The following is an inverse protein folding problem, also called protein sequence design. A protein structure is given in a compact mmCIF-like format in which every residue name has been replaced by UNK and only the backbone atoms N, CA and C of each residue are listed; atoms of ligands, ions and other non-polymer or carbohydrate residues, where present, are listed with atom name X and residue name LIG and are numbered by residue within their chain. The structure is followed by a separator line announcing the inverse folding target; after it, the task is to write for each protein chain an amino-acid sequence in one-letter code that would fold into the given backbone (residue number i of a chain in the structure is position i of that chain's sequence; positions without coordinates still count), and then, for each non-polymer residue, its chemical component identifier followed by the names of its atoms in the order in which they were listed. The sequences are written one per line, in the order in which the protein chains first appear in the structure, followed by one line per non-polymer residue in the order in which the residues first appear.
data_IF_274386802903
#
_entry.id   IF_274386802903
#
_cell.length_a   1.000
_cell.length_b   1.000
_cell.length_c   1.000
_cell.angle_alpha   90.00
_cell.angle_beta   90.00
_cell.angle_gamma   90.00
#
_symmetry.space_group_name_H-M   'P 1'
#
loop_
_entity.id
_entity.type
_entity.pdbx_description
1 polymer ?
#
# COMPACT_ATOMS: atom_id res chain seq x y z
N UNK A 1 28.82 22.49 -41.14
CA UNK A 1 29.36 22.96 -39.75
C UNK A 1 28.34 23.40 -38.45
N UNK A 2 27.05 23.44 -38.82
CA UNK A 2 25.76 23.69 -38.01
C UNK A 2 25.80 22.40 -36.71
N UNK A 3 26.18 21.59 -37.10
CA UNK A 3 25.78 20.07 -36.55
C UNK A 3 26.40 20.03 -35.23
N UNK A 4 27.89 20.56 -35.21
CA UNK A 4 29.16 20.22 -34.28
C UNK A 4 29.00 21.80 -32.83
N UNK A 5 27.96 22.39 -33.62
CA UNK A 5 27.69 23.03 -32.61
C UNK A 5 26.60 22.96 -31.29
N UNK A 6 25.57 22.32 -32.35
CA UNK A 6 24.16 21.70 -30.91
C UNK A 6 24.97 20.59 -30.71
N UNK A 7 25.77 19.74 -30.37
CA UNK A 7 26.55 18.99 -29.26
C UNK A 7 27.21 19.40 -28.21
N UNK A 8 27.87 20.78 -28.39
CA UNK A 8 28.65 20.61 -27.33
C UNK A 8 27.57 22.11 -26.32
N UNK A 9 26.29 22.62 -26.50
CA UNK A 9 25.28 22.91 -25.84
C UNK A 9 24.47 21.98 -25.19
N UNK A 10 24.39 20.80 -25.43
CA UNK A 10 23.89 20.03 -24.62
C UNK A 10 24.54 19.20 -23.80
N UNK A 11 26.17 19.73 -23.64
CA UNK A 11 26.90 19.69 -22.21
C UNK A 11 26.57 20.47 -21.03
N UNK A 12 26.87 21.91 -20.92
CA UNK A 12 26.81 22.65 -20.41
C UNK A 12 25.17 22.84 -19.75
N UNK A 13 23.97 21.76 -20.21
CA UNK A 13 23.07 21.99 -19.07
C UNK A 13 23.15 21.06 -17.94
N UNK A 14 24.04 19.78 -18.42
CA UNK A 14 24.09 18.97 -17.41
C UNK A 14 25.62 19.31 -16.00
N UNK A 15 25.86 20.41 -15.99
CA UNK A 15 26.32 21.44 -14.85
C UNK A 15 26.14 22.27 -14.51
N UNK A 16 25.34 22.33 -13.26
CA UNK A 16 25.14 22.77 -12.52
C UNK A 16 25.79 22.43 -11.04
N UNK A 17 27.37 22.53 -10.54
CA UNK A 17 27.82 21.78 -9.85
C UNK A 17 27.44 22.15 -8.06
N UNK A 18 26.64 23.14 -8.37
CA UNK A 18 26.28 23.59 -7.21
C UNK A 18 25.13 22.91 -6.27
N UNK A 19 23.87 21.86 -6.94
CA UNK A 19 23.32 21.47 -6.64
C UNK A 19 23.62 20.32 -5.97
N UNK A 20 24.59 19.39 -6.69
CA UNK A 20 25.14 17.89 -6.91
C UNK A 20 25.85 17.82 -5.48
N UNK A 21 27.02 18.55 -5.14
CA UNK A 21 27.69 18.86 -3.74
C UNK A 21 27.45 18.19 -2.47
N UNK A 22 26.35 19.29 -2.40
CA UNK A 22 25.57 18.91 -0.73
C UNK A 22 24.77 17.89 -0.49
N UNK A 23 24.42 17.27 -1.71
CA UNK A 23 23.76 15.87 -1.80
C UNK A 23 24.46 14.65 -1.58
N UNK A 24 25.94 14.88 -2.58
CA UNK A 24 26.86 13.76 -2.56
C UNK A 24 27.61 13.94 -1.43
N UNK A 25 27.60 14.99 -0.43
CA UNK A 25 28.28 15.30 0.57
C UNK A 25 27.76 14.45 1.73
N UNK A 26 26.44 14.63 1.80
CA UNK A 26 25.13 13.57 2.95
C UNK A 26 25.43 12.16 2.62
N UNK A 27 25.63 11.66 1.31
CA UNK A 27 25.06 10.40 1.10
C UNK A 27 26.53 9.81 1.34
N UNK A 28 27.69 10.35 1.06
CA UNK A 28 29.27 9.84 1.18
C UNK A 28 29.33 10.01 3.21
N UNK A 29 28.72 10.75 3.67
CA UNK A 29 28.89 10.72 5.12
C UNK A 29 28.01 9.89 5.93
N UNK A 30 27.34 9.45 5.27
CA UNK A 30 26.07 8.30 5.79
C UNK A 30 26.53 6.59 5.48
N UNK A 31 27.12 6.69 4.44
CA UNK A 31 27.97 5.63 3.64
C UNK A 31 29.27 5.52 4.79
N UNK A 32 30.33 6.41 5.29
CA UNK A 32 31.19 6.31 5.68
C UNK A 32 31.39 6.04 7.35
N UNK A 33 30.27 6.30 7.81
CA UNK A 33 29.58 5.67 9.16
C UNK A 33 29.05 4.03 9.09
N UNK A 34 28.51 3.58 7.70
CA UNK A 34 28.43 2.81 7.41
C UNK A 34 29.22 1.37 7.52
N UNK A 35 30.41 1.97 7.07
CA UNK A 35 31.36 1.14 6.61
C UNK A 35 32.43 0.79 8.25
N UNK A 36 32.39 1.72 8.95
CA UNK A 36 32.97 1.31 10.06
C UNK A 36 32.45 0.88 11.09
N UNK A 37 31.02 0.64 10.93
CA UNK A 37 30.26 -0.64 12.09
C UNK A 37 30.56 -1.97 11.45
N UNK A 38 30.89 -1.91 10.01
CA UNK A 38 31.43 -3.46 10.08
C UNK A 38 32.63 -3.97 9.83
N UNK A 39 33.50 -2.95 10.20
CA UNK A 39 35.02 -3.05 10.74
C UNK A 39 35.33 -3.34 11.92
N UNK A 40 34.40 -3.01 12.90
CA UNK A 40 34.47 -2.87 14.04
C UNK A 40 33.98 -4.11 15.10
N UNK A 41 33.44 -5.24 13.90
CA UNK A 41 33.10 -6.97 14.11
C UNK A 41 34.38 -7.66 13.35
N UNK A 42 34.92 -7.10 14.19
CA UNK A 42 36.21 -8.37 14.35
C UNK A 42 36.58 -9.68 14.60
N UNK A 43 36.72 -10.54 13.40
CA UNK A 43 36.88 -12.14 13.28
C UNK A 43 37.87 -12.24 12.93
N UNK A 44 38.72 -12.64 13.85
CA UNK A 44 39.96 -13.53 13.91
C UNK A 44 40.15 -14.98 14.12
N UNK A 45 40.08 -15.69 12.57
CA UNK A 45 40.82 -16.77 12.74
C UNK A 45 41.68 -16.74 13.68
N UNK A 46 41.77 -18.62 14.23
CA UNK A 46 42.76 -19.04 14.20
C UNK A 46 42.54 -20.61 13.45
N UNK A 47 43.32 -21.22 12.31
CA UNK A 47 42.73 -22.21 11.87
C UNK A 47 43.45 -23.43 12.62
N UNK A 48 42.43 -24.63 11.99
CA UNK A 48 42.95 -26.03 11.90
C UNK A 48 43.14 -26.90 13.29
N UNK A 49 42.64 -28.11 13.33
CA UNK A 49 42.76 -29.72 13.64
C UNK A 49 41.74 -29.96 14.17
N UNK A 50 40.72 -31.14 14.51
CA UNK A 50 40.87 -31.99 13.83
C UNK A 50 39.39 -33.04 14.03
N UNK A 51 39.47 -33.81 13.00
CA UNK A 51 38.39 -34.42 12.36
C UNK A 51 37.27 -34.86 13.33
N UNK A 52 35.79 -34.36 13.07
CA UNK A 52 34.85 -35.41 13.75
C UNK A 52 33.53 -35.40 13.11
N UNK A 53 33.21 -36.20 12.15
CA UNK A 53 31.70 -36.47 11.74
C UNK A 53 30.76 -36.50 12.78
N UNK A 54 29.96 -35.63 12.78
CA UNK A 54 28.67 -35.42 13.79
C UNK A 54 27.50 -34.48 12.43
N UNK A 55 26.60 -35.21 12.42
CA UNK A 55 25.16 -34.34 12.06
C UNK A 55 24.82 -32.87 12.89
N UNK A 56 25.52 -31.52 12.35
CA UNK A 56 25.13 -30.34 13.26
C UNK A 56 24.50 -29.71 11.85
N UNK A 57 22.87 -30.33 11.93
CA UNK A 57 22.04 -29.00 11.24
C UNK A 57 22.37 -27.88 11.75
N UNK A 58 23.10 -27.02 11.03
CA UNK A 58 23.87 -25.45 11.31
C UNK A 58 21.89 -24.68 10.44
N UNK A 59 21.54 -24.51 11.02
CA UNK A 59 20.31 -23.75 11.23
C UNK A 59 20.95 -22.34 10.93
N UNK A 60 20.98 -21.58 10.25
CA UNK A 60 21.38 -20.41 10.00
C UNK A 60 20.18 -19.30 11.05
N UNK A 61 20.05 -19.46 11.90
CA UNK A 61 19.16 -18.20 12.35
C UNK A 61 19.21 -17.02 11.51
N UNK A 62 18.60 -16.49 10.62
CA UNK A 62 18.81 -15.41 10.15
C UNK A 62 18.21 -14.42 10.89
N UNK A 63 19.05 -13.42 11.58
CA UNK A 63 18.63 -12.17 12.18
C UNK A 63 17.23 -11.73 11.84
N UNK A 64 16.39 -11.74 12.71
CA UNK A 64 15.47 -11.41 12.71
C UNK A 64 14.49 -10.03 13.16
N UNK A 65 14.96 -9.14 11.99
CA UNK A 65 14.31 -7.84 12.04
C UNK A 65 13.64 -7.12 12.87
N UNK A 66 13.40 -6.41 13.78
CA UNK A 66 12.49 -6.04 14.39
C UNK A 66 11.74 -5.49 13.65
N UNK A 67 10.26 -5.56 13.75
CA UNK A 67 8.92 -4.79 13.19
C UNK A 67 9.46 -3.29 12.91
N UNK A 68 9.64 -2.55 14.12
CA UNK A 68 10.12 -1.29 13.24
C UNK A 68 11.21 -1.08 12.47
N UNK A 69 12.36 -1.57 12.65
CA UNK A 69 13.22 -1.54 11.48
C UNK A 69 12.46 -1.78 9.88
N UNK A 70 11.93 -2.81 9.80
CA UNK A 70 11.42 -2.94 8.69
C UNK A 70 10.27 -1.72 8.16
N UNK A 71 9.49 -1.27 9.08
CA UNK A 71 9.06 -0.25 8.88
C UNK A 71 9.74 1.07 8.21
N UNK A 72 11.19 1.09 8.95
CA UNK A 72 11.70 1.89 8.63
C UNK A 72 12.65 2.02 7.35
N UNK A 73 12.90 0.54 6.82
CA UNK A 73 13.62 0.60 5.86
C UNK A 73 12.42 0.80 4.41
N UNK A 74 11.31 -0.31 4.67
CA UNK A 74 10.10 -0.02 3.73
C UNK A 74 9.72 1.72 3.03
N UNK A 75 9.60 2.07 4.46
CA UNK A 75 9.67 3.90 4.16
C UNK A 75 10.82 4.18 3.58
N UNK A 76 11.84 4.02 3.55
CA UNK A 76 12.88 4.58 2.67
C UNK A 76 13.13 4.04 1.22
N UNK A 77 12.75 2.27 1.02
CA UNK A 77 12.37 1.95 -0.32
C UNK A 77 11.39 2.42 -1.06
N UNK A 78 10.81 2.94 -0.74
CA UNK A 78 9.25 3.89 -0.83
C UNK A 78 10.02 4.99 -1.32
N UNK A 79 11.07 5.80 -0.99
CA UNK A 79 11.64 7.16 -0.95
C UNK A 79 12.32 7.13 -1.81
N UNK A 80 12.91 6.05 -2.37
CA UNK A 80 14.10 5.89 -3.48
C UNK A 80 12.88 5.62 -4.65
N UNK A 81 12.06 5.22 -4.75
CA UNK A 81 10.96 4.68 -5.75
C UNK A 81 10.56 6.35 -6.07
N UNK A 82 9.76 6.98 -5.03
CA UNK A 82 9.44 8.23 -5.89
C UNK A 82 10.50 8.91 -6.36
N UNK A 83 11.96 9.22 -5.42
CA UNK A 83 12.87 9.80 -6.31
C UNK A 83 12.96 9.69 -7.80
N UNK A 84 12.90 8.43 -7.94
CA UNK A 84 13.43 7.80 -9.18
C UNK A 84 11.79 8.36 -10.18
N UNK A 85 11.16 7.12 -9.48
CA UNK A 85 9.50 8.22 -10.71
C UNK A 85 9.78 10.19 -10.47
N UNK A 86 10.15 10.90 -9.83
CA UNK A 86 10.48 11.87 -10.11
C UNK A 86 11.12 12.36 -11.13
N UNK A 87 12.10 11.81 -10.80
CA UNK A 87 13.33 12.24 -11.88
C UNK A 87 12.91 11.42 -13.35
N UNK A 88 12.13 10.49 -13.64
CA UNK A 88 11.27 9.82 -14.52
C UNK A 88 10.21 10.96 -15.05
N UNK A 89 9.66 11.38 -14.78
CA UNK A 89 8.54 12.99 -14.83
C UNK A 89 9.77 13.89 -15.27
N UNK A 90 10.28 14.30 -14.55
CA UNK A 90 11.13 15.46 -14.94
C UNK A 90 11.93 15.48 -16.51
N UNK A 91 12.66 13.94 -16.38
CA UNK A 91 13.23 13.83 -17.82
C UNK A 91 12.19 13.57 -18.88
N UNK A 92 11.03 12.99 -18.51
CA UNK A 92 10.05 13.02 -19.68
C UNK A 92 9.19 14.17 -19.87
N UNK A 93 9.22 15.05 -19.05
CA UNK A 93 8.45 16.28 -19.32
C UNK A 93 9.90 17.26 -20.31
N UNK A 94 10.93 17.79 -19.71
CA UNK A 94 12.21 18.08 -20.63
C UNK A 94 12.19 17.37 -22.26
N UNK A 95 12.04 15.38 -22.25
CA UNK A 95 12.09 15.24 -23.78
C UNK A 95 10.92 15.93 -24.46
N UNK A 96 9.53 16.23 -24.09
CA UNK A 96 8.09 16.70 -24.35
C UNK A 96 9.07 17.46 -24.90
N UNK A 97 9.47 18.76 -24.03
CA UNK A 97 9.30 20.20 -24.46
C UNK A 97 10.70 20.33 -25.15
N UNK A 98 11.49 19.14 -25.42
CA UNK A 98 12.36 19.23 -26.51
C UNK A 98 12.02 18.76 -27.99
N UNK A 99 10.58 18.28 -27.54
CA UNK A 99 10.63 17.34 -29.29
C UNK A 99 9.29 18.30 -29.40
N UNK A 100 7.96 18.23 -28.79
CA UNK A 100 6.81 19.14 -29.18
C UNK A 100 7.29 20.65 -29.22
N UNK A 101 8.80 20.98 -29.04
CA UNK A 101 8.86 22.75 -29.54
C UNK A 101 10.03 22.80 -30.39
N UNK A 102 10.16 21.59 -31.33
CA UNK A 102 11.38 21.13 -31.90
C UNK A 102 11.64 22.44 -32.69
N UNK A 103 10.85 23.53 -33.07
CA UNK A 103 11.17 25.26 -33.90
C UNK A 103 10.86 26.25 -33.47
N UNK A 104 10.53 25.91 -31.71
CA UNK A 104 10.37 27.20 -31.50
C UNK A 104 11.93 27.48 -31.12
N UNK A 105 12.25 28.99 -30.57
CA UNK A 105 13.71 29.61 -30.05
C UNK A 105 14.21 29.31 -28.96
N UNK A 106 15.12 28.90 -28.74
CA UNK A 106 16.30 28.75 -27.46
C UNK A 106 15.50 29.44 -26.18
N UNK A 107 15.71 30.25 -26.35
CA UNK A 107 14.55 31.33 -25.58
C UNK A 107 13.42 30.85 -24.70
N UNK A 108 12.44 29.89 -25.48
CA UNK A 108 11.42 29.69 -24.92
C UNK A 108 11.75 28.17 -24.09
N UNK A 109 12.72 27.27 -24.87
CA UNK A 109 12.85 26.45 -24.24
C UNK A 109 13.47 26.21 -22.78
N UNK A 110 14.39 27.32 -23.22
CA UNK A 110 15.11 27.55 -21.41
C UNK A 110 14.56 27.79 -20.37
N UNK A 111 13.51 29.02 -20.91
CA UNK A 111 12.32 29.62 -19.71
C UNK A 111 11.36 28.22 -19.34
N UNK A 112 10.99 27.80 -20.26
CA UNK A 112 10.16 26.66 -19.83
C UNK A 112 10.49 25.52 -18.77
N UNK A 113 11.96 24.69 -18.91
CA UNK A 113 13.04 24.08 -18.38
C UNK A 113 13.17 24.67 -16.85
N UNK A 114 13.37 25.84 -16.91
CA UNK A 114 14.32 26.58 -16.00
C UNK A 114 13.29 26.99 -14.99
N UNK A 115 12.23 26.76 -15.52
CA UNK A 115 10.82 27.11 -14.41
C UNK A 115 10.47 25.63 -13.59
N UNK A 116 11.31 24.76 -14.39
CA UNK A 116 10.88 23.13 -13.18
C UNK A 116 11.61 22.96 -11.89
N UNK A 117 13.05 23.98 -11.66
CA UNK A 117 13.25 24.09 -11.03
C UNK A 117 13.50 24.73 -9.58
N UNK A 118 11.74 26.09 -10.24
CA UNK A 118 11.67 26.24 -8.77
C UNK A 118 10.53 26.12 -8.70
N UNK A 119 9.71 25.26 -9.77
CA UNK A 119 8.74 23.94 -9.23
C UNK A 119 9.07 22.63 -8.49
N UNK A 120 10.44 22.69 -8.16
CA UNK A 120 10.44 20.80 -7.84
C UNK A 120 9.97 20.35 -7.08
N UNK A 121 10.21 21.58 -5.98
CA UNK A 121 9.71 20.88 -4.38
C UNK A 121 8.04 20.86 -4.69
N UNK A 122 7.39 21.25 -5.47
CA UNK A 122 6.05 20.72 -5.77
C UNK A 122 5.45 20.18 -6.29
N UNK A 123 6.15 19.43 -7.34
CA UNK A 123 6.05 18.75 -7.77
C UNK A 123 6.47 17.06 -7.66
N UNK A 124 7.56 17.46 -6.57
CA UNK A 124 8.28 16.38 -6.08
C UNK A 124 6.62 15.85 -4.72
N UNK A 125 6.71 17.48 -4.11
CA UNK A 125 5.09 16.84 -3.36
C UNK A 125 4.05 16.07 -3.61
N UNK A 126 3.25 16.46 -4.95
CA UNK A 126 3.05 15.78 -5.54
C UNK A 126 3.34 14.53 -6.16
N UNK A 127 4.15 14.23 -6.55
CA UNK A 127 4.66 12.78 -6.75
C UNK A 127 5.11 11.90 -5.58
N UNK A 128 4.89 12.36 -4.35
CA UNK A 128 4.84 12.32 -3.02
C UNK A 128 3.54 11.37 -2.79
N UNK A 129 2.91 12.37 -2.72
CA UNK A 129 1.50 12.55 -1.85
C UNK A 129 0.22 11.65 -2.88
N UNK A 130 0.86 11.74 -4.69
CA UNK A 130 0.19 10.52 -5.25
C UNK A 130 0.63 9.16 -5.22
N UNK A 131 1.97 9.25 -5.24
CA UNK A 131 2.46 7.31 -5.14
C UNK A 131 2.09 6.67 -3.54
N UNK A 132 1.66 7.49 -3.26
CA UNK A 132 1.50 6.82 -1.67
C UNK A 132 0.02 6.43 -1.32
N UNK A 133 -1.19 7.95 -1.85
CA UNK A 133 -2.30 7.52 -1.84
C UNK A 133 -2.43 6.47 -2.96
N UNK A 134 -2.40 6.39 -3.96
CA UNK A 134 -2.71 5.31 -5.34
C UNK A 134 -2.12 4.05 -4.60
N UNK A 135 -0.39 4.03 -4.16
CA UNK A 135 -0.49 2.69 -3.65
C UNK A 135 -1.01 2.09 -2.91
N UNK A 136 -1.19 3.12 -1.73
CA UNK A 136 -2.12 2.46 -0.52
C UNK A 136 -3.61 1.96 -0.52
N UNK A 137 -4.90 2.56 -1.71
CA UNK A 137 -5.63 2.53 -2.72
C UNK A 137 -5.77 1.18 -3.49
N UNK A 138 -4.39 1.48 -4.23
CA UNK A 138 -4.76 0.19 -5.19
C UNK A 138 -3.89 -0.83 -4.96
N UNK A 139 -2.91 -0.90 -3.75
CA UNK A 139 -2.37 -1.80 -3.41
C UNK A 139 -2.89 -2.79 -2.13
N UNK A 140 -4.41 -2.18 -1.68
CA UNK A 140 -4.70 -3.34 -0.58
C UNK A 140 -4.00 -3.26 0.52
N UNK A 141 -3.47 -1.40 0.79
CA UNK A 141 -2.78 -1.33 2.22
C UNK A 141 -0.79 -1.88 1.98
N UNK A 142 -0.98 -2.49 0.71
CA UNK A 142 0.51 -2.48 0.58
C UNK A 142 0.92 -1.22 -0.82
N UNK A 143 2.46 -0.73 -0.41
CA UNK A 143 3.39 0.02 -1.04
C UNK A 143 4.63 -0.94 -1.56
N UNK A 144 4.99 -0.34 -2.43
CA UNK A 144 6.24 -1.28 -2.98
C UNK A 144 7.34 -1.65 -2.08
N UNK A 145 7.95 -0.62 -1.29
CA UNK A 145 8.31 -0.82 0.39
C UNK A 145 8.22 -1.82 0.87
N UNK A 146 6.52 -1.81 1.26
CA UNK A 146 5.95 -2.71 2.34
C UNK A 146 5.84 -3.95 1.95
N UNK A 147 5.76 -4.13 0.78
CA UNK A 147 5.66 -5.75 0.04
C UNK A 147 7.03 -5.86 -0.23
N UNK A 148 8.32 -5.30 0.01
CA UNK A 148 9.66 -5.88 0.16
C UNK A 148 9.56 -6.45 0.90
N UNK A 149 9.52 -5.59 2.06
CA UNK A 149 9.35 -6.70 3.78
C UNK A 149 8.65 -7.14 4.05
N UNK A 150 7.88 -8.11 3.44
CA UNK A 150 6.23 -8.75 3.95
C UNK A 150 5.37 -8.08 4.53
N UNK A 151 5.17 -6.85 4.69
CA UNK A 151 4.30 -6.39 5.30
C UNK A 151 2.71 -5.45 4.56
N UNK A 152 2.33 -5.59 5.61
CA UNK A 152 0.44 -4.99 4.91
C UNK A 152 0.06 -3.70 6.15
N UNK A 153 -0.92 -3.05 5.98
CA UNK A 153 -1.69 -2.53 6.50
C UNK A 153 -3.07 -3.16 6.04
N UNK A 154 -3.70 -2.74 7.27
CA UNK A 154 -4.87 -3.71 7.94
C UNK A 154 -5.72 -2.42 8.59
N UNK A 155 -6.95 -2.00 7.98
CA UNK A 155 -8.45 -1.62 8.79
C UNK A 155 -8.41 -2.19 10.28
N UNK A 156 -8.98 -1.50 10.98
CA UNK A 156 -9.69 -2.14 12.43
C UNK A 156 -11.06 -1.97 11.99
N UNK A 157 -12.02 -0.67 11.08
CA UNK A 157 -13.18 -0.39 11.41
C UNK A 157 -13.83 -1.20 10.13
N UNK A 158 -13.28 -1.65 8.84
CA UNK A 158 -13.87 -2.70 8.06
C UNK A 158 -13.18 -3.99 7.36
N UNK A 159 -13.18 -4.01 5.88
CA UNK A 159 -12.36 -5.69 5.60
C UNK A 159 -11.25 -5.13 6.20
N UNK A 160 -10.74 -6.13 6.70
CA UNK A 160 -8.80 -6.30 7.20
C UNK A 160 -8.17 -6.50 5.70
N UNK A 161 -9.00 -6.80 4.74
CA UNK A 161 -8.54 -7.00 3.11
C UNK A 161 -8.43 -5.99 2.48
N UNK A 162 -9.16 -5.04 3.24
CA UNK A 162 -8.96 -3.49 2.29
C UNK A 162 -8.50 -2.07 2.82
N UNK A 163 -8.08 -1.31 2.40
CA UNK A 163 -8.17 -0.09 2.95
C UNK A 163 -9.05 1.12 2.29
N UNK A 164 -9.95 1.42 3.42
CA UNK A 164 -10.92 2.64 2.81
C UNK A 164 -10.03 3.57 1.99
N UNK A 165 -10.85 4.21 1.08
CA UNK A 165 -10.02 5.52 0.50
C UNK A 165 -9.41 7.03 1.55
N UNK A 166 -10.65 6.41 2.28
CA UNK A 166 -10.29 8.11 3.68
C UNK A 166 -9.30 7.30 4.44
N UNK A 167 -9.14 5.61 4.92
CA UNK A 167 -7.93 5.36 5.79
C UNK A 167 -6.45 5.83 4.66
N UNK A 168 -6.86 6.00 3.93
CA UNK A 168 -5.05 5.40 2.59
C UNK A 168 -5.06 6.72 2.61
N UNK A 169 -5.87 7.97 2.43
CA UNK A 169 -5.29 9.44 2.96
C UNK A 169 -5.08 10.49 4.20
N UNK A 170 -5.81 9.49 5.07
CA UNK A 170 -4.97 9.76 6.21
C UNK A 170 -3.85 9.00 6.71
N UNK A 171 -3.69 8.07 6.13
CA UNK A 171 -2.37 7.23 5.88
C UNK A 171 -1.45 8.54 4.97
N UNK A 172 -1.83 8.04 4.45
CA UNK A 172 -0.20 9.61 3.27
C UNK A 172 -0.22 10.78 3.99
N UNK A 173 -1.34 11.32 4.61
CA UNK A 173 -0.96 12.78 5.27
C UNK A 173 0.02 12.15 6.14
N UNK A 174 -0.15 11.58 6.90
CA UNK A 174 0.81 10.80 8.12
C UNK A 174 1.89 10.63 7.77
N UNK A 175 2.12 10.50 6.07
CA UNK A 175 3.90 10.20 5.74
C UNK A 175 4.13 11.02 5.55
N UNK A 176 3.38 12.42 5.09
CA UNK A 176 3.58 14.24 4.73
C UNK A 176 4.00 14.79 5.59
N UNK A 177 2.95 14.51 6.79
CA UNK A 177 3.94 15.37 7.65
C UNK A 177 5.30 14.22 9.01
N UNK A 178 5.76 13.38 8.67
CA UNK A 178 6.53 12.78 8.77
C UNK A 178 7.67 13.14 7.81
N UNK A 179 7.75 13.68 6.70
CA UNK A 179 8.21 13.84 5.60
C UNK A 179 8.88 15.28 6.03
N UNK A 180 7.65 16.12 6.16
CA UNK A 180 8.44 17.55 6.60
C UNK A 180 8.69 18.01 8.06
N UNK A 181 8.79 16.63 8.76
CA UNK A 181 9.76 16.70 9.97
C UNK A 181 10.52 15.84 10.35
N UNK A 182 11.41 15.99 8.81
CA UNK A 182 12.29 15.30 8.64
C UNK A 182 13.15 13.86 9.36
N UNK A 183 11.68 13.20 9.62
CA UNK A 183 11.75 11.65 10.04
C UNK A 183 12.05 11.86 11.62
N UNK A 184 12.12 12.67 12.06
CA UNK A 184 11.86 12.94 13.80
C UNK A 184 10.56 12.09 14.19
N UNK A 185 9.22 11.84 14.13
CA UNK A 185 8.72 11.01 14.19
C UNK A 185 9.06 9.70 14.08
N UNK A 186 9.82 9.06 13.43
CA UNK A 186 10.39 7.75 13.77
C UNK A 186 10.81 7.75 14.54
N UNK A 187 12.04 8.41 14.86
CA UNK A 187 13.03 8.55 16.64
C UNK A 187 12.06 8.17 17.51
N UNK A 188 10.50 9.14 17.75
CA UNK A 188 9.67 8.97 18.97
C UNK A 188 9.33 7.46 18.92
N UNK A 189 8.95 6.43 17.70
CA UNK A 189 8.57 5.04 17.73
C UNK A 189 9.63 4.47 18.41
N UNK A 190 10.83 4.90 17.99
CA UNK A 190 11.73 3.56 18.95
C UNK A 190 11.55 3.97 20.53
N UNK A 191 11.27 4.89 21.22
CA UNK A 191 10.99 5.21 22.40
C UNK A 191 9.59 4.78 23.21
N UNK A 192 8.33 5.04 22.25
CA UNK A 192 6.77 4.18 22.62
C UNK A 192 7.04 2.92 22.67
N UNK A 193 6.65 2.56 23.66
CA UNK A 193 5.90 0.95 23.83
C UNK A 193 4.86 0.27 22.97
N UNK A 194 4.25 1.18 22.50
CA UNK A 194 3.27 0.80 21.43
C UNK A 194 3.67 0.07 19.85
N UNK A 195 4.60 1.01 19.64
CA UNK A 195 5.26 0.91 18.66
C UNK A 195 4.64 0.70 17.00
N UNK A 196 3.64 1.81 17.75
CA UNK A 196 2.51 2.08 16.42
C UNK A 196 3.50 3.78 15.52
N UNK A 197 3.36 3.43 14.17
CA UNK A 197 3.98 5.25 13.73
C UNK A 197 3.15 5.72 13.82
N UNK A 198 3.53 7.17 13.44
CA UNK A 198 2.37 8.25 13.16
C UNK A 198 1.60 7.96 12.07
N UNK A 199 1.71 7.59 11.20
CA UNK A 199 0.58 7.18 10.09
C UNK A 199 -0.41 6.02 10.55
N UNK A 200 0.20 5.27 11.33
CA UNK A 200 -0.89 4.15 12.11
C UNK A 200 -1.75 5.12 13.30
N UNK A 201 -1.11 6.00 13.42
CA UNK A 201 -1.98 6.86 14.64
C UNK A 201 -2.99 7.95 14.03
N UNK A 202 -3.14 7.72 12.80
CA UNK A 202 -3.99 9.51 11.98
C UNK A 202 -4.94 8.23 11.32
N UNK A 203 -4.55 7.06 10.73
CA UNK A 203 -5.36 5.91 9.72
C UNK A 203 -6.14 5.08 10.97
N UNK A 204 -5.98 5.07 12.07
CA UNK A 204 -6.34 3.84 13.16
C UNK A 204 -6.26 2.20 12.30
N UNK A 205 -4.93 2.22 11.78
CA UNK A 205 -4.53 1.24 11.02
C UNK A 205 -3.75 0.63 11.91
N UNK A 206 -3.33 -0.58 11.50
CA UNK A 206 -2.23 -1.72 11.86
C UNK A 206 -1.11 -1.77 11.04
N UNK A 207 -0.05 -2.22 10.93
CA UNK A 207 0.96 -2.72 9.90
C UNK A 207 1.25 -4.13 10.56
N UNK A 208 0.83 -4.89 9.87
CA UNK A 208 0.61 -6.54 10.36
C UNK A 208 2.12 -7.21 9.40
N UNK A 209 2.60 -8.23 9.44
CA UNK A 209 3.20 -9.19 8.72
C UNK A 209 2.31 -9.72 7.80
N UNK A 210 2.87 -10.23 6.50
CA UNK A 210 2.00 -10.67 5.75
C UNK A 210 1.56 -12.45 6.72
N UNK A 211 2.77 -13.27 7.02
CA UNK A 211 2.45 -14.12 8.08
C UNK A 211 1.66 -14.28 9.36
N UNK A 212 1.33 -13.08 10.02
CA UNK A 212 0.71 -12.63 10.85
C UNK A 212 -1.09 -12.35 10.21
N UNK A 213 -1.15 -11.44 8.73
CA UNK A 213 -2.30 -11.67 8.16
C UNK A 213 -3.03 -13.04 7.92
N UNK A 214 -2.43 -13.76 7.20
CA UNK A 214 -3.11 -15.20 6.83
C UNK A 214 -3.14 -15.85 8.29
N UNK A 215 -2.60 -15.53 9.35
CA UNK A 215 -3.12 -16.63 10.50
C UNK A 215 -4.56 -15.84 10.85
N UNK A 216 -4.78 -14.44 11.22
CA UNK A 216 -5.77 -13.72 11.44
C UNK A 216 -6.66 -13.87 10.71
N UNK A 217 -6.57 -14.16 8.95
CA UNK A 217 -7.24 -14.33 8.01
C UNK A 217 -8.40 -15.58 8.61
N UNK A 218 -7.56 -16.91 8.67
CA UNK A 218 -7.62 -18.11 8.41
C UNK A 218 -8.69 -18.05 9.86
N UNK A 219 -8.43 -17.09 11.14
CA UNK A 219 -9.37 -16.92 12.50
C UNK A 219 -10.63 -16.34 12.06
N UNK A 220 -10.66 -15.55 11.41
CA UNK A 220 -11.90 -14.49 10.77
C UNK A 220 -12.93 -15.55 10.33
N UNK A 221 -11.76 -16.08 9.19
CA UNK A 221 -13.07 -17.36 8.41
C UNK A 221 -13.23 -18.51 9.33
N UNK A 222 -13.08 -18.64 10.36
CA UNK A 222 -13.20 -19.81 11.02
C UNK A 222 -14.28 -19.60 11.70
N UNK A 223 -14.33 -18.32 12.39
CA UNK A 223 -15.37 -18.05 13.45
C UNK A 223 -16.57 -17.59 12.40
N UNK A 224 -16.29 -16.79 10.82
CA UNK A 224 -17.69 -17.10 10.14
C UNK A 224 -18.22 -18.33 10.31
N UNK A 225 -17.49 -18.96 9.48
CA UNK A 225 -18.35 -20.60 9.56
C UNK A 225 -18.82 -21.26 9.93
N UNK A 226 -18.46 -21.24 11.68
CA UNK A 226 -18.89 -21.34 12.70
C UNK A 226 -20.66 -20.74 13.00
N UNK A 227 -20.41 -19.22 12.96
CA UNK A 227 -21.72 -18.73 12.68
C UNK A 227 -22.71 -19.09 11.72
N UNK A 228 -22.39 -18.90 10.37
CA UNK A 228 -23.30 -19.69 9.40
C UNK A 228 -23.38 -20.91 9.58
N UNK A 229 -22.74 -21.32 10.11
CA UNK A 229 -23.30 -23.37 10.84
C UNK A 229 -24.33 -23.39 11.85
N UNK A 230 -23.83 -22.20 12.96
CA UNK A 230 -25.07 -22.35 14.20
C UNK A 230 -26.48 -21.43 13.62
N UNK A 231 -26.09 -20.81 13.03
CA UNK A 231 -27.51 -20.08 12.30
C UNK A 231 -28.58 -20.90 10.76
N UNK A 232 -27.64 -21.64 10.34
CA UNK A 232 -28.14 -22.97 9.34
C UNK A 232 -29.24 -24.25 10.00
N UNK A 233 -28.42 -24.29 11.65
CA UNK A 233 -29.01 -25.30 12.61
C UNK A 233 -30.24 -24.86 13.19
N UNK A 234 -30.18 -23.27 13.35
CA UNK A 234 -31.43 -22.96 14.35
C UNK A 234 -32.62 -23.06 13.35
N UNK A 235 -32.32 -22.22 11.81
CA UNK A 235 -33.60 -22.77 11.05
C UNK A 235 -34.40 -23.55 10.50
N UNK A 236 -33.27 -24.77 10.39
CA UNK A 236 -33.64 -25.89 10.11
C UNK A 236 -34.15 -26.66 11.14
N UNK A 237 -34.30 -26.36 12.74
CA UNK A 237 -34.55 -26.85 13.80
C UNK A 237 -36.63 -26.16 14.39
N UNK A 238 -36.29 -25.09 13.52
CA UNK A 238 -37.65 -24.28 13.48
C UNK A 238 -38.44 -25.03 12.22
N UNK A 239 -37.58 -25.15 11.23
CA UNK A 239 -38.66 -25.89 10.41
C UNK A 239 -39.24 -27.35 10.71
N UNK A 240 -38.55 -27.94 11.40
CA UNK A 240 -39.12 -29.36 11.95
C UNK A 240 -40.22 -29.25 12.81
N UNK A 241 -39.95 -27.76 13.82
CA UNK A 241 -41.01 -28.13 14.64
C UNK A 241 -42.65 -27.38 14.20
N UNK A 242 -42.86 -26.79 13.20
CA UNK A 242 -43.90 -26.47 12.22
C UNK A 242 -44.38 -27.15 11.47
N UNK A 243 -43.23 -28.38 10.82
CA UNK A 243 -44.10 -29.43 10.51
C UNK A 243 -44.96 -30.51 11.48
N UNK A 244 -44.37 -30.99 12.56
CA UNK A 244 -45.29 -31.32 13.49
C UNK A 244 -46.28 -31.22 14.24
N UNK A 245 -46.85 -29.58 14.20
CA UNK A 245 -48.11 -28.79 14.69
C UNK A 245 -49.20 -28.82 13.37
N UNK A 246 -48.47 -29.41 12.60
CA UNK A 246 -49.58 -29.06 10.99
C UNK A 246 -50.40 -31.05 11.02
N UNK A 247 -49.74 -31.58 11.51
CA UNK A 247 -50.63 -33.05 11.70
C UNK A 247 -51.50 -33.31 12.68
N UNK A 248 -51.81 -32.51 13.71
CA UNK A 248 -52.88 -32.40 14.64
C UNK A 248 -54.20 -31.84 14.64
N UNK A 249 -54.39 -31.16 13.21
CA UNK A 249 -55.60 -30.67 12.94
C UNK A 249 -55.90 -30.91 11.43
N UNK A 250 -56.05 -32.19 10.97
CA UNK A 250 -56.86 -32.81 9.91
C UNK A 250 -58.37 -32.43 10.47
N UNK A 251 -58.95 -31.55 10.54
CA UNK A 251 -60.60 -31.12 10.57
C UNK A 251 -61.05 -31.36 9.13
N UNK A 252 -61.73 -32.19 9.23
CA UNK A 252 -62.80 -32.34 8.01
C UNK A 252 -63.51 -31.24 7.26
N UNK A 253 -63.32 -30.06 6.42
CA UNK A 253 -63.82 -29.72 5.62
C UNK A 253 -65.07 -29.71 4.97
N UNK A 254 -65.74 -29.62 4.73
CA UNK A 254 -67.37 -30.05 3.47
C UNK A 254 -66.75 -29.32 2.02
N UNK A 255 -66.97 -29.86 1.35
CA UNK A 255 -66.39 -28.93 -0.27
C UNK A 255 -68.22 -28.57 -0.56
N UNK A 256 -68.12 -27.27 -0.19
CA UNK A 256 -68.84 -26.18 -0.83
C UNK A 256 -68.25 -25.27 -2.08
N UNK A 257 -68.24 -25.25 -3.18
CA UNK A 257 -68.00 -24.48 -4.70
C UNK A 257 -68.52 -23.25 -4.93
N UNK A 258 -68.05 -22.16 -4.96
CA UNK A 258 -68.65 -20.98 -5.52
C UNK A 258 -67.03 -21.01 -6.23
N UNK A 259 -67.62 -20.21 -7.94
CA UNK A 259 -66.58 -19.49 -8.57
C UNK A 259 -66.65 -18.19 -8.82
N UNK A 260 -65.64 -17.66 -7.96
CA UNK A 260 -65.22 -16.29 -8.29
C UNK A 260 -64.22 -15.70 -8.67
N UNK A 261 -64.34 -15.44 -10.04
CA UNK A 261 -63.27 -14.37 -10.65
C UNK A 261 -62.25 -13.60 -9.88
N UNK A 262 -60.99 -13.62 -10.66
CA UNK A 262 -60.19 -12.74 -11.48
C UNK A 262 -59.97 -11.55 -10.53
N UNK A 263 -58.79 -11.26 -9.65
CA UNK A 263 -57.98 -9.98 -9.83
C UNK A 263 -56.63 -10.78 -8.80
N UNK A 264 -55.26 -10.34 -9.84
CA UNK A 264 -54.21 -10.28 -9.27
C UNK A 264 -53.22 -10.88 -10.40
N UNK A 265 -53.22 -9.92 -11.69
CA UNK A 265 -51.81 -9.51 -12.31
C UNK A 265 -51.29 -8.33 -12.67
N UNK A 266 -51.63 -7.35 -11.32
CA UNK A 266 -51.04 -6.22 -11.26
C UNK A 266 -49.85 -5.89 -10.20
N UNK A 267 -49.01 -6.36 -10.07
CA UNK A 267 -47.56 -6.00 -9.39
C UNK A 267 -46.59 -6.70 -10.03
N UNK A 268 -46.82 -7.56 -11.36
CA UNK A 268 -45.40 -7.91 -11.89
C UNK A 268 -44.48 -7.19 -12.91
N UNK A 269 -45.20 -5.62 -13.32
CA UNK A 269 -44.85 -4.66 -14.48
C UNK A 269 -44.11 -3.54 -13.73
N UNK A 270 -43.87 -3.47 -12.37
CA UNK A 270 -43.43 -2.04 -12.05
C UNK A 270 -42.08 -2.03 -11.42
N UNK A 271 -40.97 -3.72 -11.31
CA UNK A 271 -40.04 -4.12 -11.02
C UNK A 271 -39.37 -4.10 -12.40
N UNK A 272 -39.96 -4.40 -13.40
CA UNK A 272 -39.03 -3.88 -14.59
C UNK A 272 -39.00 -2.76 -15.14
N UNK A 273 -39.48 -1.99 -14.67
CA UNK A 273 -39.21 -0.06 -15.01
C UNK A 273 -38.07 0.28 -14.34
N UNK A 274 -37.77 -0.34 -13.27
CA UNK A 274 -36.48 0.12 -12.54
C UNK A 274 -35.22 -0.48 -13.09
N UNK A 275 -35.22 -1.40 -13.75
CA UNK A 275 -33.94 -2.67 -13.91
C UNK A 275 -33.66 -1.42 -15.19
N UNK A 276 -34.57 -0.85 -16.75
CA UNK A 276 -33.77 -0.12 -17.58
C UNK A 276 -33.45 1.06 -17.14
N UNK A 277 -33.53 1.66 -15.86
CA UNK A 277 -33.18 2.94 -15.76
C UNK A 277 -31.61 2.88 -14.97
N UNK A 278 -31.10 1.70 -14.54
CA UNK A 278 -30.03 1.65 -14.07
C UNK A 278 -28.88 0.82 -15.19
N UNK A 279 -29.15 1.00 -16.35
CA UNK A 279 -27.94 0.60 -17.92
C UNK A 279 -28.04 1.44 -18.76
N UNK A 280 -28.54 2.71 -18.60
CA UNK A 280 -28.10 3.88 -19.20
C UNK A 280 -27.13 4.84 -18.77
#
# INVERSE_FOLDING_TARGET
MAEKENMNEAKDYFHNPNSSSTELTLVKEVTKEHKEQIEHSGVTNPAVHEKGKGNTKVKKKAKKFSKTKKRFYAFNVDLYAIIILHKIGIFSYINFINQSFEHAPSNIKRALIGNIDQMYISTFMFTYFSYFLVSYFLGHGKTIGLTVFQLRTVSHEGDPRELSFMESFMRTLGYTVNYLMIFTPFLINLFRKDKKGLPDFFSQTEIMTDKEFLHYEHEVTKEMKKDSQKNLKSDLSQSQEESKTSDADIIHFPIQGEPHSNIATEKIDENAKQLDLFIA
#
